data_IF_180199994658
#
_entry.id   IF_180199994658
#
_cell.length_a   1.000
_cell.length_b   1.000
_cell.length_c   1.000
_cell.angle_alpha   90.00
_cell.angle_beta   90.00
_cell.angle_gamma   90.00
#
_symmetry.space_group_name_H-M   'P 1'
#
loop_
_entity.id
_entity.type
_entity.pdbx_description
1 polymer ?
#
# COMPACT_ATOMS: atom_id res chain seq x y z
N UNK A 1 17.34 28.66 16.85
CA UNK A 1 16.47 28.37 17.68
C UNK A 1 15.28 27.14 17.09
N UNK A 2 15.82 26.39 16.93
CA UNK A 2 15.33 25.37 16.07
C UNK A 2 15.22 23.49 16.77
N UNK A 3 15.13 23.36 17.97
CA UNK A 3 15.41 22.52 19.41
C UNK A 3 14.57 22.19 19.23
N UNK A 4 13.17 22.79 20.00
CA UNK A 4 12.31 22.65 20.30
C UNK A 4 10.81 21.84 20.03
N UNK A 5 10.79 21.66 18.45
CA UNK A 5 9.95 21.20 18.01
C UNK A 5 10.32 19.97 17.30
N UNK A 6 11.51 19.26 17.38
CA UNK A 6 11.81 18.03 17.05
C UNK A 6 11.45 16.97 17.70
N UNK A 7 11.87 17.57 19.51
CA UNK A 7 11.81 16.36 20.52
C UNK A 7 10.47 16.12 21.02
N UNK A 8 9.18 16.49 19.80
CA UNK A 8 8.03 15.75 20.27
C UNK A 8 7.30 15.12 19.45
N UNK A 9 8.20 15.24 17.64
CA UNK A 9 7.25 14.55 16.87
C UNK A 9 7.16 13.49 17.06
N UNK A 10 8.40 12.45 17.60
CA UNK A 10 8.18 11.31 17.70
C UNK A 10 7.02 10.79 18.35
N UNK A 11 7.06 11.85 19.69
CA UNK A 11 5.48 11.64 19.92
C UNK A 11 4.47 11.51 19.29
N UNK A 12 4.30 13.10 18.68
CA UNK A 12 3.10 12.36 17.69
C UNK A 12 2.88 11.76 16.55
N UNK A 13 4.00 11.34 15.95
CA UNK A 13 4.12 9.97 15.00
C UNK A 13 3.47 9.08 15.70
N UNK A 14 4.18 8.68 16.95
CA UNK A 14 3.91 7.65 17.24
C UNK A 14 2.53 7.37 18.12
N UNK A 15 1.79 9.02 18.48
CA UNK A 15 0.15 8.91 18.88
C UNK A 15 -0.65 8.88 17.31
N UNK A 16 -0.01 8.96 16.16
CA UNK A 16 -0.89 9.40 15.14
C UNK A 16 -1.26 7.66 14.73
N UNK A 17 -0.12 7.30 14.96
CA UNK A 17 0.50 5.93 14.48
C UNK A 17 -0.81 4.58 15.18
N UNK A 18 -1.08 5.23 16.71
CA UNK A 18 -1.66 4.44 17.51
C UNK A 18 -3.08 4.71 17.17
N UNK A 19 -3.59 6.03 16.85
CA UNK A 19 -5.19 6.75 16.46
C UNK A 19 -5.09 5.91 15.30
N UNK A 20 -4.48 5.69 14.30
CA UNK A 20 -4.54 5.38 12.63
C UNK A 20 -4.64 3.65 13.20
N UNK A 21 -3.97 2.92 13.94
CA UNK A 21 -4.16 1.50 13.76
C UNK A 21 -5.37 1.10 14.85
N UNK A 22 -5.92 1.57 16.00
CA UNK A 22 -7.22 1.61 16.86
C UNK A 22 -8.41 1.66 15.74
N UNK A 23 -8.71 3.09 14.89
CA UNK A 23 -9.23 3.18 14.27
C UNK A 23 -9.85 2.30 13.14
N UNK A 24 -8.64 1.86 12.12
CA UNK A 24 -9.08 1.06 11.03
C UNK A 24 -9.52 -0.43 11.63
N UNK A 25 -9.35 -0.64 12.78
CA UNK A 25 -9.34 -1.86 13.89
C UNK A 25 -10.57 -2.44 14.13
N UNK A 26 -11.04 -0.69 14.13
CA UNK A 26 -12.60 -0.63 14.43
C UNK A 26 -13.35 -0.24 13.49
N UNK A 27 -13.09 0.07 12.47
CA UNK A 27 -13.53 0.46 10.94
C UNK A 27 -13.64 -1.28 10.21
N UNK A 28 -12.43 -2.04 10.31
CA UNK A 28 -12.65 -2.91 9.62
C UNK A 28 -11.94 -4.26 10.07
N UNK A 29 -12.38 -4.84 11.39
CA UNK A 29 -12.06 -5.80 12.25
C UNK A 29 -11.47 -7.13 11.43
N UNK A 30 -12.88 -7.56 11.10
CA UNK A 30 -12.45 -9.05 9.78
C UNK A 30 -11.11 -8.73 8.68
N UNK A 31 -11.12 -7.48 8.25
CA UNK A 31 -9.62 -7.70 7.00
C UNK A 31 -8.70 -6.47 7.50
N UNK A 32 -8.67 -5.76 8.01
CA UNK A 32 -7.32 -4.96 8.91
C UNK A 32 -6.13 -5.99 9.64
N UNK A 33 -6.42 -7.48 10.46
CA UNK A 33 -6.00 -8.18 10.67
C UNK A 33 -5.92 -9.23 10.30
N UNK A 34 -6.08 -9.71 8.85
CA UNK A 34 -6.13 -10.62 8.24
C UNK A 34 -4.76 -10.76 7.59
N UNK A 35 -4.35 -12.20 7.44
CA UNK A 35 -3.00 -12.81 7.00
C UNK A 35 -2.83 -12.37 5.75
N UNK A 36 -4.12 -11.67 5.03
CA UNK A 36 -4.10 -11.81 3.46
C UNK A 36 -3.76 -10.56 3.28
N UNK A 37 -4.49 -9.47 4.08
CA UNK A 37 -3.78 -8.38 4.49
C UNK A 37 -2.14 -7.38 4.77
N UNK A 38 -1.64 -8.57 5.54
CA UNK A 38 -0.15 -8.66 5.70
C UNK A 38 0.60 -9.27 5.11
N UNK A 39 0.16 -9.81 4.10
CA UNK A 39 1.08 -10.24 3.27
C UNK A 39 0.58 -9.81 1.41
N UNK A 40 -0.77 -9.04 1.78
CA UNK A 40 -0.58 -7.77 0.57
C UNK A 40 0.54 -6.69 0.83
N UNK A 41 0.46 -5.99 2.22
CA UNK A 41 1.43 -4.97 2.42
C UNK A 41 2.93 -5.76 2.21
N UNK A 42 3.37 -6.94 2.60
CA UNK A 42 4.80 -7.54 2.42
C UNK A 42 5.11 -7.74 1.08
N UNK A 43 4.23 -7.90 0.36
CA UNK A 43 4.58 -8.49 -1.29
C UNK A 43 4.62 -7.20 -1.56
N UNK A 44 4.06 -5.64 -1.34
CA UNK A 44 4.22 -4.46 -2.09
C UNK A 44 5.83 -3.62 -1.54
N UNK A 45 6.06 -3.73 -0.26
CA UNK A 45 7.07 -3.07 0.06
C UNK A 45 8.55 -3.56 -0.59
N UNK A 46 8.96 -4.98 -0.84
CA UNK A 46 9.85 -5.38 -1.92
C UNK A 46 9.69 -4.42 -3.20
N UNK A 47 8.76 -4.30 -4.03
CA UNK A 47 8.48 -3.47 -5.00
C UNK A 47 8.51 -2.20 -5.03
N UNK A 48 8.37 -1.32 -4.15
CA UNK A 48 8.29 -0.16 -3.67
C UNK A 48 9.64 0.29 -3.77
N UNK A 49 10.52 -0.60 -2.77
CA UNK A 49 11.93 -0.71 -2.78
C UNK A 49 12.80 -0.72 -3.78
N UNK A 50 12.34 -1.92 -4.67
CA UNK A 50 13.55 -1.67 -5.92
C UNK A 50 12.95 -0.08 -6.84
N UNK A 51 11.33 -0.27 -7.17
CA UNK A 51 11.41 1.09 -7.97
C UNK A 51 11.50 2.63 -7.52
N UNK A 52 11.62 2.69 -5.81
CA UNK A 52 12.67 3.65 -5.06
C UNK A 52 14.12 3.78 -5.82
N UNK A 53 14.63 2.54 -5.36
CA UNK A 53 16.13 2.65 -6.36
C UNK A 53 16.22 3.22 -7.53
N UNK A 54 15.21 2.64 -8.51
CA UNK A 54 14.89 2.93 -9.72
C UNK A 54 14.86 4.56 -10.18
N UNK A 55 14.15 4.79 -8.73
CA UNK A 55 13.60 6.80 -9.33
C UNK A 55 15.20 7.10 -8.64
N UNK A 56 15.65 6.80 -7.64
CA UNK A 56 17.06 7.49 -7.39
C UNK A 56 18.19 7.62 -8.58
N UNK A 57 17.67 6.38 -8.99
CA UNK A 57 19.00 6.66 -10.45
C UNK A 57 18.66 7.81 -11.45
N UNK A 58 17.24 7.73 -11.67
CA UNK A 58 16.86 8.66 -12.23
C UNK A 58 16.55 10.30 -11.82
N UNK A 59 17.41 10.62 -10.71
CA UNK A 59 16.82 11.44 -10.10
C UNK A 59 18.71 12.41 -9.98
N UNK A 60 19.40 11.32 -9.84
CA UNK A 60 21.11 11.28 -10.14
C UNK A 60 21.24 11.73 -11.78
N UNK A 61 20.73 11.06 -12.13
CA UNK A 61 21.14 11.19 -14.14
C UNK A 61 20.46 12.46 -14.08
N UNK A 62 19.42 13.89 -13.88
CA UNK A 62 18.94 15.50 -13.89
C UNK A 62 17.71 15.08 -14.47
N UNK A 63 17.01 14.19 -14.15
CA UNK A 63 15.55 13.89 -14.39
C UNK A 63 14.71 13.86 -13.40
N UNK A 64 14.33 15.06 -12.57
CA UNK A 64 13.07 15.16 -11.16
C UNK A 64 12.08 14.81 -11.88
N UNK A 65 11.71 13.75 -12.34
CA UNK A 65 10.59 13.34 -12.36
C UNK A 65 9.61 12.52 -11.52
N UNK A 66 9.12 13.68 -10.51
CA UNK A 66 7.84 13.35 -9.66
C UNK A 66 6.81 12.31 -10.02
N UNK A 67 6.22 12.81 -11.07
CA UNK A 67 5.12 12.67 -11.63
C UNK A 67 4.56 10.93 -11.95
N UNK A 68 6.17 9.79 -11.88
CA UNK A 68 5.85 8.61 -11.80
C UNK A 68 5.23 7.75 -10.81
N UNK A 69 5.47 8.38 -9.10
CA UNK A 69 5.21 8.12 -7.80
C UNK A 69 3.73 8.03 -8.18
N UNK A 70 3.32 9.63 -8.62
CA UNK A 70 2.13 9.77 -8.79
C UNK A 70 1.25 9.35 -9.90
N UNK A 71 1.81 8.92 -10.84
CA UNK A 71 0.75 7.76 -11.86
C UNK A 71 0.60 6.16 -11.33
N UNK A 72 1.78 6.04 -11.03
CA UNK A 72 1.82 4.49 -10.35
C UNK A 72 0.96 4.62 -9.42
N UNK A 73 0.54 5.51 -8.65
CA UNK A 73 -0.57 5.53 -6.95
C UNK A 73 -1.99 5.67 -7.88
N UNK A 74 -2.01 6.35 -9.03
CA UNK A 74 -2.91 6.71 -9.83
C UNK A 74 -3.76 5.39 -10.32
N UNK A 75 -2.57 4.18 -11.57
CA UNK A 75 -3.03 3.41 -11.78
C UNK A 75 -3.31 2.21 -10.57
N UNK A 76 -2.97 1.99 -9.69
CA UNK A 76 -3.12 1.08 -8.43
C UNK A 76 -4.79 1.22 -7.92
N UNK A 77 -4.61 2.59 -8.16
CA UNK A 77 -6.42 3.74 -7.19
C UNK A 77 -7.54 2.71 -8.60
N UNK A 78 -7.20 3.31 -9.65
CA UNK A 78 -7.79 2.54 -10.92
C UNK A 78 -7.88 1.51 -10.72
N UNK A 79 -7.19 0.58 -10.72
CA UNK A 79 -7.35 -1.13 -10.72
C UNK A 79 -7.72 -1.44 -9.49
N UNK A 80 -7.69 -1.13 -8.46
CA UNK A 80 -8.80 -1.37 -7.54
C UNK A 80 -9.99 -0.72 -7.38
N UNK A 81 -10.46 0.79 -8.30
CA UNK A 81 -12.07 0.42 -8.69
C UNK A 81 -12.79 -0.04 -9.96
N UNK A 82 -11.48 -0.61 -11.07
CA UNK A 82 -12.35 -1.43 -12.11
C UNK A 82 -12.17 -2.87 -11.20
N UNK A 83 -11.20 -3.33 -10.71
CA UNK A 83 -11.69 -4.84 -9.37
C UNK A 83 -13.09 -4.80 -8.67
N UNK A 84 -13.19 -3.45 -7.97
CA UNK A 84 -14.51 -3.35 -7.25
C UNK A 84 -15.89 -3.06 -8.36
N UNK A 85 -15.43 -2.90 -9.27
CA UNK A 85 -16.97 -1.87 -10.32
C UNK A 85 -17.11 -3.59 -11.04
N UNK A 86 -16.56 -4.12 -11.53
CA UNK A 86 -16.48 -5.22 -12.27
C UNK A 86 -16.08 -6.40 -11.96
N UNK A 87 -16.79 -7.11 -10.73
CA UNK A 87 -16.64 -8.47 -10.20
C UNK A 87 -16.07 -9.49 -11.18
N UNK A 88 -15.43 -10.83 -11.61
CA UNK A 88 -15.64 -11.24 -12.68
C UNK A 88 -17.04 -12.22 -12.08
N UNK A 89 -16.59 -12.24 -13.57
CA UNK A 89 -17.84 -13.02 -13.92
C UNK A 89 -17.95 -14.52 -13.30
N UNK A 90 -18.82 -15.58 -12.62
CA UNK A 90 -19.56 -16.58 -12.07
C UNK A 90 -18.16 -17.37 -12.59
N UNK A 91 -17.72 -17.60 -13.92
CA UNK A 91 -16.80 -18.77 -14.78
C UNK A 91 -15.21 -17.89 -14.20
N UNK A 92 -15.10 -16.82 -14.18
CA UNK A 92 -13.22 -15.90 -13.83
C UNK A 92 -13.38 -16.29 -12.36
N UNK A 93 -14.65 -15.92 -11.24
CA UNK A 93 -14.47 -16.23 -9.87
C UNK A 93 -14.44 -17.54 -9.30
N UNK A 94 -14.99 -18.60 -10.08
CA UNK A 94 -14.31 -20.16 -10.37
C UNK A 94 -13.09 -20.44 -10.24
N UNK A 95 -12.72 -20.44 -11.29
CA UNK A 95 -11.45 -19.98 -11.78
C UNK A 95 -9.96 -19.41 -10.70
N UNK A 96 -10.76 -18.10 -10.28
CA UNK A 96 -9.98 -17.78 -9.51
C UNK A 96 -9.88 -18.16 -7.80
N UNK A 97 -11.03 -18.91 -7.23
CA UNK A 97 -10.95 -19.54 -6.54
C UNK A 97 -10.56 -20.86 -6.42
N UNK A 98 -10.31 -21.54 -7.65
CA UNK A 98 -9.45 -22.74 -8.21
C UNK A 98 -7.79 -22.79 -8.08
N UNK A 99 -7.86 -21.68 -8.51
CA UNK A 99 -6.16 -21.06 -8.61
C UNK A 99 -5.79 -20.46 -7.19
N UNK A 100 -7.12 -20.09 -6.48
CA UNK A 100 -6.44 -19.49 -4.75
C UNK A 100 -5.89 -21.05 -4.08
N UNK A 101 -7.30 -21.90 -4.32
CA UNK A 101 -7.36 -23.48 -3.37
C UNK A 101 -6.30 -24.22 -3.95
N UNK A 102 -5.42 -23.90 -5.28
CA UNK A 102 -3.95 -24.78 -5.74
C UNK A 102 -2.62 -23.79 -4.97
N UNK A 103 -3.13 -23.28 -4.42
CA UNK A 103 -1.30 -22.46 -3.03
C UNK A 103 -1.74 -22.48 -1.83
N UNK A 104 -2.39 -23.73 -1.13
CA UNK A 104 -2.38 -23.71 0.26
C UNK A 104 -0.79 -25.06 0.09
#
# INVERSE_FOLDING_TARGET
>A
MKKSWRNNVEFYLIGLLLLMVIAFSIAMPNIFWSVSNFQSIASQMPVLGILALAMAMTMLCGGINLSIIATANACSLVMAWVATSYPPGGATALATLLAAEGRR
#
